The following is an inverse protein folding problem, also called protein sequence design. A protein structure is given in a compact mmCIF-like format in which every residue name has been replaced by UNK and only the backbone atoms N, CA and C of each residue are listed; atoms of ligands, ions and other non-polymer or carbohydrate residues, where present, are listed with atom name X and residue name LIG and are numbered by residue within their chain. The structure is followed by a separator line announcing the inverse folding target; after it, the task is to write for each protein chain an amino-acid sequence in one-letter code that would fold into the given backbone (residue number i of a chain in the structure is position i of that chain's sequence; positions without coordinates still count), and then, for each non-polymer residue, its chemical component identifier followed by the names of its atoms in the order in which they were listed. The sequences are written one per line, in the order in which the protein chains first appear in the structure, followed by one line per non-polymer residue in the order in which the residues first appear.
data_IF_365933096656
#
_entry.id   IF_365933096656
#
_cell.length_a   1.000
_cell.length_b   1.000
_cell.length_c   1.000
_cell.angle_alpha   90.00
_cell.angle_beta   90.00
_cell.angle_gamma   90.00
#
_symmetry.space_group_name_H-M   'P 1'
#
loop_
_entity.id
_entity.type
_entity.pdbx_description
1 polymer ?
#
# COMPACT_ATOMS: atom_id res chain seq x y z
N UNK A 1 4.65 -20.73 3.20
CA UNK A 1 5.47 -20.51 2.20
C UNK A 1 5.10 -21.60 0.74
N UNK A 2 4.92 -22.73 1.48
CA UNK A 2 4.33 -23.82 0.01
C UNK A 2 3.21 -23.22 -0.82
N UNK A 3 1.96 -22.53 0.22
CA UNK A 3 1.49 -21.86 -0.55
C UNK A 3 1.18 -21.10 -1.09
N UNK A 4 1.81 -19.81 -1.19
CA UNK A 4 2.37 -18.89 -1.40
C UNK A 4 3.24 -19.12 -2.64
N UNK A 5 4.14 -20.13 -2.62
CA UNK A 5 4.85 -20.27 -3.88
C UNK A 5 4.09 -21.05 -5.06
N UNK A 6 3.43 -21.84 -4.56
CA UNK A 6 2.60 -22.77 -5.27
C UNK A 6 1.35 -22.15 -5.91
N UNK A 7 0.63 -21.18 -5.32
CA UNK A 7 -0.52 -20.06 -5.71
C UNK A 7 0.83 -19.28 -6.89
N UNK A 8 1.65 -18.46 -6.88
CA UNK A 8 2.55 -18.01 -7.58
C UNK A 8 2.72 -18.80 -8.81
N UNK A 9 3.00 -20.09 -9.04
CA UNK A 9 3.57 -21.12 -9.76
C UNK A 9 2.12 -21.04 -10.66
N UNK A 10 1.37 -21.64 -10.20
CA UNK A 10 0.36 -21.40 -10.22
C UNK A 10 -0.52 -20.47 -11.87
N UNK A 11 0.03 -19.08 -11.16
CA UNK A 11 -0.45 -18.26 -11.84
C UNK A 11 0.50 -17.53 -12.67
N UNK A 12 1.82 -18.58 -12.76
CA UNK A 12 2.72 -17.81 -13.88
C UNK A 12 1.87 -18.90 -15.17
N UNK A 13 2.45 -20.18 -14.19
CA UNK A 13 2.31 -21.55 -15.63
C UNK A 13 0.90 -22.48 -15.85
N UNK A 14 -0.25 -21.79 -15.39
CA UNK A 14 -1.56 -22.16 -15.18
C UNK A 14 -1.60 -23.80 -14.66
N UNK A 15 -0.33 -24.22 -14.05
CA UNK A 15 -0.14 -25.72 -13.62
C UNK A 15 -1.30 -25.94 -13.08
N UNK A 16 -1.65 -27.19 -13.51
CA UNK A 16 -2.85 -27.32 -12.70
C UNK A 16 -2.33 -28.41 -11.31
N UNK A 17 -1.54 -28.64 -10.98
CA UNK A 17 -1.18 -29.62 -10.24
C UNK A 17 -0.88 -28.09 -8.66
N UNK A 18 -0.17 -27.16 -9.19
CA UNK A 18 0.57 -26.13 -8.36
C UNK A 18 -0.99 -26.02 -8.03
N UNK A 19 -2.00 -25.83 -8.14
CA UNK A 19 -2.99 -25.47 -7.83
C UNK A 19 -3.62 -26.05 -6.89
N UNK A 20 -3.67 -27.60 -7.33
CA UNK A 20 -4.08 -28.46 -5.88
C UNK A 20 -3.19 -28.20 -5.05
N UNK A 21 -1.46 -28.22 -5.22
CA UNK A 21 -0.37 -27.92 -4.02
C UNK A 21 -0.60 -26.72 -3.27
N UNK A 22 -1.36 -25.87 -3.64
CA UNK A 22 -1.61 -24.57 -3.21
C UNK A 22 -3.02 -24.70 -1.87
N UNK A 23 -4.17 -24.83 -2.77
CA UNK A 23 -5.05 -25.45 -1.62
C UNK A 23 -4.73 -26.27 -0.39
N UNK A 24 -3.84 -27.01 -1.16
CA UNK A 24 -3.94 -28.10 -0.35
C UNK A 24 -2.98 -27.74 1.00
N UNK A 25 -1.63 -26.83 0.58
CA UNK A 25 -0.93 -26.23 1.82
C UNK A 25 -1.34 -25.26 2.48
N UNK A 26 -2.52 -24.55 2.15
CA UNK A 26 -3.46 -23.45 2.41
C UNK A 26 -4.28 -24.14 3.31
N UNK A 27 -4.57 -25.25 3.16
CA UNK A 27 -5.78 -25.85 4.07
C UNK A 27 -4.66 -26.03 5.51
N UNK A 28 -3.92 -26.86 5.33
CA UNK A 28 -2.86 -27.26 6.42
C UNK A 28 -2.63 -26.13 7.12
N UNK A 29 -2.44 -24.79 6.69
CA UNK A 29 -1.82 -23.89 7.11
C UNK A 29 -2.41 -23.05 8.30
N UNK A 30 -3.76 -22.95 7.20
CA UNK A 30 -5.33 -22.97 8.71
C UNK A 30 -5.47 -23.29 9.31
N UNK A 31 -5.03 -24.96 9.38
CA UNK A 31 -5.39 -25.43 10.58
C UNK A 31 -4.51 -25.58 11.70
N UNK A 32 -2.76 -25.81 11.09
CA UNK A 32 -1.81 -25.36 12.46
C UNK A 32 -1.91 -23.95 12.53
N UNK A 33 -2.12 -22.83 12.26
CA UNK A 33 -2.24 -21.51 12.93
C UNK A 33 -3.33 -21.32 13.73
N UNK A 34 -4.86 -22.31 13.15
CA UNK A 34 -5.65 -22.15 14.39
C UNK A 34 -5.29 -23.16 15.48
N UNK A 35 -4.57 -24.07 15.20
CA UNK A 35 -4.29 -24.85 16.81
C UNK A 35 -3.17 -23.98 17.74
N UNK A 36 -1.98 -23.34 16.85
CA UNK A 36 -1.09 -22.11 17.58
C UNK A 36 -1.86 -21.38 18.43
N UNK A 37 -2.51 -20.55 17.63
CA UNK A 37 -3.35 -19.33 18.31
C UNK A 37 -4.04 -20.00 19.67
N UNK A 38 -5.02 -21.16 19.39
CA UNK A 38 -5.82 -21.81 20.29
C UNK A 38 -5.13 -22.51 21.94
N UNK A 39 -4.09 -22.56 21.20
CA UNK A 39 -3.32 -24.35 22.37
C UNK A 39 -2.57 -23.22 23.38
N UNK A 40 -2.48 -23.13 24.69
CA UNK A 40 -1.49 -22.18 25.75
C UNK A 40 -0.32 -23.34 25.65
N UNK A 41 0.45 -22.53 25.81
CA UNK A 41 2.07 -23.29 25.43
C UNK A 41 2.30 -23.35 24.22
N UNK A 42 2.09 -23.38 23.18
CA UNK A 42 3.16 -23.56 21.97
C UNK A 42 4.20 -23.15 22.03
N UNK A 43 5.22 -23.48 22.34
CA UNK A 43 6.76 -23.38 22.31
C UNK A 43 6.90 -21.61 21.80
N UNK A 44 8.59 -21.61 21.85
CA UNK A 44 9.14 -20.74 20.92
C UNK A 44 8.33 -20.40 19.45
N UNK A 45 8.04 -20.76 18.82
CA UNK A 45 7.49 -21.44 18.01
C UNK A 45 6.36 -19.94 17.41
N UNK A 46 5.83 -19.23 18.27
CA UNK A 46 4.72 -18.02 18.91
C UNK A 46 4.88 -16.97 18.81
N UNK A 47 6.32 -16.21 17.96
CA UNK A 47 6.65 -15.49 16.60
C UNK A 47 6.68 -15.54 15.68
N UNK A 48 6.32 -16.89 14.91
CA UNK A 48 6.03 -16.84 13.67
C UNK A 48 4.71 -17.00 13.18
N UNK A 49 3.27 -16.77 14.14
CA UNK A 49 2.22 -16.92 14.08
C UNK A 49 1.87 -15.40 13.11
N UNK A 50 2.57 -14.33 13.76
CA UNK A 50 2.18 -12.76 12.90
C UNK A 50 2.67 -12.81 11.34
N UNK A 51 4.02 -13.60 10.71
CA UNK A 51 4.72 -13.74 9.90
C UNK A 51 3.74 -14.14 8.94
N UNK A 52 3.19 -15.75 9.48
CA UNK A 52 2.07 -16.71 8.79
C UNK A 52 0.87 -15.79 8.29
N UNK A 53 0.57 -15.38 8.90
CA UNK A 53 -0.70 -14.31 8.83
C UNK A 53 -0.68 -13.50 7.94
N UNK A 54 0.10 -13.01 7.63
CA UNK A 54 0.64 -11.95 6.68
C UNK A 54 1.32 -12.61 5.60
N UNK A 55 2.39 -13.46 5.64
CA UNK A 55 2.20 -14.35 4.40
C UNK A 55 0.78 -14.42 3.53
N UNK A 56 -0.10 -15.59 4.36
CA UNK A 56 -1.34 -15.68 4.11
C UNK A 56 -2.27 -14.42 3.35
N UNK A 57 -2.06 -13.34 4.03
CA UNK A 57 -2.72 -12.07 3.91
C UNK A 57 -2.30 -11.97 2.05
N UNK A 58 -0.76 -11.72 1.86
CA UNK A 58 0.28 -11.53 0.96
C UNK A 58 -0.25 -12.23 -0.26
N UNK A 59 -0.50 -13.59 -0.15
CA UNK A 59 -1.08 -14.44 -0.90
C UNK A 59 -2.28 -14.42 -1.55
N UNK A 60 -3.20 -13.71 -0.95
CA UNK A 60 -4.36 -13.26 -1.27
C UNK A 60 -4.59 -12.61 -2.19
N UNK A 61 -3.73 -11.25 -1.73
CA UNK A 61 -4.14 -9.98 -2.43
C UNK A 61 -3.07 -10.46 -3.62
N UNK A 62 -2.28 -10.76 -3.89
CA UNK A 62 -1.53 -11.35 -5.04
C UNK A 62 -2.05 -12.34 -6.01
N UNK A 63 -3.20 -12.80 -5.39
CA UNK A 63 -4.06 -13.85 -6.27
C UNK A 63 -5.65 -13.11 -6.53
N UNK A 64 -6.01 -11.66 -6.23
CA UNK A 64 -7.10 -10.68 -6.60
C UNK A 64 -7.64 -11.12 -5.33
N UNK A 65 -7.96 -11.55 -4.08
CA UNK A 65 -8.69 -11.70 -3.28
C UNK A 65 -8.55 -10.59 -2.27
N UNK A 66 -9.27 -9.80 -2.53
CA UNK A 66 -9.27 -8.70 -1.15
C UNK A 66 -10.06 -8.76 -0.38
N UNK A 67 -10.78 -9.90 0.13
CA UNK A 67 -11.89 -10.21 1.17
C UNK A 67 -11.28 -10.62 2.08
N UNK A 68 -10.29 -12.03 1.74
CA UNK A 68 -9.68 -12.94 2.38
C UNK A 68 -8.51 -12.34 2.77
N UNK A 69 -7.82 -11.62 1.96
CA UNK A 69 -6.63 -10.41 2.54
C UNK A 69 -7.09 -9.82 3.61
N UNK A 70 -8.33 -9.02 3.67
CA UNK A 70 -8.88 -8.57 4.51
C UNK A 70 -8.71 -8.93 5.62
N UNK A 71 -9.65 -10.24 6.12
CA UNK A 71 -9.48 -11.46 6.88
C UNK A 71 -8.68 -11.89 8.10
N UNK A 72 -7.51 -11.83 7.16
CA UNK A 72 -5.86 -12.13 7.45
C UNK A 72 -5.39 -10.79 8.19
N UNK A 73 -5.78 -9.77 7.59
CA UNK A 73 -5.13 -8.72 8.07
C UNK A 73 -5.49 -8.27 9.27
N UNK A 74 -6.71 -8.49 9.32
CA UNK A 74 -7.75 -8.28 10.73
C UNK A 74 -6.96 -9.03 11.72
N UNK A 75 -6.83 -10.31 11.26
CA UNK A 75 -5.84 -11.65 12.12
C UNK A 75 -4.82 -11.10 13.00
N UNK A 76 -4.11 -10.34 12.19
CA UNK A 76 -2.69 -10.06 12.58
C UNK A 76 -2.95 -8.77 13.33
N UNK A 77 -3.44 -7.64 13.05
CA UNK A 77 -3.78 -7.06 13.66
C UNK A 77 -4.24 -7.20 15.59
N UNK A 78 -4.65 -8.54 15.74
CA UNK A 78 -5.23 -9.13 16.66
C UNK A 78 -3.81 -10.10 17.15
N UNK A 79 -3.29 -10.77 16.62
CA UNK A 79 -2.22 -10.99 16.91
C UNK A 79 -1.20 -9.89 17.58
N UNK A 80 -1.09 -9.00 17.12
CA UNK A 80 0.01 -7.91 17.24
C UNK A 80 -0.43 -7.06 18.87
N UNK A 81 -1.93 -7.07 19.19
CA UNK A 81 -2.39 -6.59 20.33
C UNK A 81 -2.18 -7.54 21.48
N UNK A 82 -2.66 -9.01 21.19
CA UNK A 82 -1.92 -9.55 21.99
C UNK A 82 -0.43 -10.05 22.77
N UNK A 83 0.72 -9.56 21.49
CA UNK A 83 1.51 -10.42 22.00
C UNK A 83 3.12 -9.07 21.51
N UNK A 84 2.60 -7.97 21.32
CA UNK A 84 3.24 -6.99 21.38
C UNK A 84 4.21 -6.93 22.36
N UNK A 85 4.45 -6.98 23.42
CA UNK A 85 5.10 -7.31 24.61
C UNK A 85 6.00 -8.25 24.61
N UNK A 86 5.02 -9.60 24.32
CA UNK A 86 6.17 -10.67 24.15
C UNK A 86 7.24 -10.77 23.28
N UNK A 87 7.10 -10.28 21.91
CA UNK A 87 8.16 -10.57 20.73
C UNK A 87 9.05 -9.18 20.47
N UNK A 88 8.63 -8.38 21.48
CA UNK A 88 9.52 -6.77 21.34
C UNK A 88 10.93 -6.76 21.05
N UNK A 89 11.70 -7.84 21.13
CA UNK A 89 12.75 -7.50 20.80
C UNK A 89 13.48 -8.94 19.52
N UNK A 90 12.23 -9.57 18.77
CA UNK A 90 12.09 -10.48 17.78
C UNK A 90 12.61 -10.09 16.35
N UNK A 91 13.44 -10.15 15.66
CA UNK A 91 14.25 -9.06 14.45
C UNK A 91 12.54 -9.87 13.78
N UNK A 92 12.35 -10.87 13.21
CA UNK A 92 11.29 -11.47 12.76
C UNK A 92 9.87 -10.78 12.95
N UNK A 93 9.56 -10.95 14.36
CA UNK A 93 8.68 -9.67 14.79
C UNK A 93 8.77 -8.50 13.89
N UNK A 94 10.00 -7.59 14.53
CA UNK A 94 9.84 -6.51 13.72
C UNK A 94 9.83 -6.14 12.43
N UNK A 95 10.37 -7.23 11.47
CA UNK A 95 10.03 -7.12 10.05
C UNK A 95 8.78 -7.64 9.81
N UNK A 96 8.12 -8.31 10.78
CA UNK A 96 6.81 -8.48 10.32
C UNK A 96 5.77 -7.57 10.30
N UNK A 97 5.89 -6.12 11.65
CA UNK A 97 5.20 -5.20 11.75
C UNK A 97 5.50 -4.35 10.91
N UNK A 98 6.82 -4.13 9.94
CA UNK A 98 6.76 -3.07 8.61
C UNK A 98 5.97 -3.41 7.59
N UNK A 99 6.05 -5.03 7.72
CA UNK A 99 4.99 -5.40 6.33
C UNK A 99 3.89 -5.04 6.77
N UNK A 100 3.41 -5.58 7.69
CA UNK A 100 1.85 -5.22 8.63
C UNK A 100 1.89 -3.45 7.89
N UNK A 101 2.54 -2.34 8.70
CA UNK A 101 2.76 -1.23 8.06
C UNK A 101 2.09 -0.65 6.59
N UNK A 102 2.90 -1.28 6.27
CA UNK A 102 2.76 -1.30 4.37
C UNK A 102 1.39 -1.49 4.06
N UNK A 103 0.90 -2.55 4.64
CA UNK A 103 -0.47 -3.71 4.35
C UNK A 103 -1.28 -2.52 4.61
N UNK A 104 -1.16 -2.39 5.89
CA UNK A 104 -2.70 -0.89 6.34
C UNK A 104 -2.16 0.38 5.86
N UNK A 105 -0.98 0.47 5.42
CA UNK A 105 -1.24 1.92 4.34
C UNK A 105 -2.07 1.82 2.99
N UNK A 106 -1.92 0.66 2.29
CA UNK A 106 -1.99 0.00 0.69
C UNK A 106 -3.50 -0.12 0.89
N UNK A 107 -4.48 -0.60 2.25
CA UNK A 107 -5.77 -0.49 2.39
C UNK A 107 -6.53 0.80 2.81
N UNK A 108 -5.61 1.45 3.60
CA UNK A 108 -6.36 2.79 3.64
C UNK A 108 -6.23 3.53 2.20
N UNK A 109 -5.17 3.50 1.47
CA UNK A 109 -5.39 4.37 0.17
C UNK A 109 -6.36 3.93 -0.50
N UNK A 110 -6.84 2.33 -0.40
CA UNK A 110 -8.04 2.05 -1.31
C UNK A 110 -9.46 2.01 -0.83
N UNK A 111 -9.27 3.36 0.74
CA UNK A 111 -10.29 4.18 0.86
C UNK A 111 -11.12 3.38 1.98
N UNK A 112 -10.33 2.24 3.13
CA UNK A 112 -10.49 1.61 4.03
C UNK A 112 -10.00 2.68 4.82
N UNK A 113 -10.82 2.85 6.33
CA UNK A 113 -10.00 3.44 7.53
C UNK A 113 -9.43 2.58 8.35
N UNK A 114 -8.02 3.29 9.23
CA UNK A 114 -7.56 2.41 9.83
C UNK A 114 -8.42 1.81 10.71
N UNK A 115 -7.89 1.03 11.75
CA UNK A 115 -8.75 0.34 12.93
C UNK A 115 -8.45 1.40 14.00
N UNK A 116 -9.64 2.39 14.05
CA UNK A 116 -9.90 3.04 14.94
C UNK A 116 -9.52 2.81 16.24
N UNK A 117 -9.72 3.65 17.59
CA UNK A 117 -9.47 3.05 19.26
C UNK A 117 -10.81 2.31 19.75
N UNK A 118 -11.98 3.04 18.48
CA UNK A 118 -13.18 2.28 19.37
C UNK A 118 -13.47 0.81 18.61
N UNK A 119 -12.60 0.64 17.61
CA UNK A 119 -12.87 -1.02 16.65
C UNK A 119 -12.59 -1.84 17.65
N UNK A 120 -13.10 -2.91 17.37
CA UNK A 120 -12.12 -4.69 18.57
C UNK A 120 -10.61 -4.22 16.89
N UNK A 121 -9.94 -4.68 17.28
CA UNK A 121 -8.22 -4.64 16.54
C UNK A 121 -7.70 -3.33 16.60
N UNK A 122 -8.42 -2.16 17.24
CA UNK A 122 -7.61 -0.86 17.57
C UNK A 122 -6.11 -1.15 17.73
N UNK A 123 -5.38 -0.62 16.72
CA UNK A 123 -3.92 -0.81 16.51
C UNK A 123 -3.29 0.89 17.45
N UNK A 124 -2.32 0.58 18.07
CA UNK A 124 -1.46 1.79 18.68
C UNK A 124 -0.52 2.32 17.21
N UNK A 125 -1.03 3.25 16.39
CA UNK A 125 -0.33 3.61 15.45
C UNK A 125 1.54 4.15 15.81
N UNK A 126 1.52 4.59 16.80
CA UNK A 126 3.12 4.92 17.70
C UNK A 126 3.65 3.74 17.82
N UNK A 127 2.98 2.64 18.45
CA UNK A 127 3.68 1.52 18.67
C UNK A 127 4.19 0.98 17.25
N UNK A 128 3.50 0.66 16.09
CA UNK A 128 3.54 0.48 15.09
C UNK A 128 4.83 1.48 14.38
N UNK A 129 4.77 2.85 14.39
CA UNK A 129 5.69 3.47 14.28
C UNK A 129 7.09 3.28 14.58
N UNK A 130 6.99 2.85 15.77
CA UNK A 130 8.82 2.19 16.49
C UNK A 130 9.10 1.10 15.41
N UNK A 131 8.74 0.34 14.75
CA UNK A 131 9.15 -0.62 13.31
C UNK A 131 10.30 0.02 12.92
N UNK A 132 9.46 1.06 12.13
CA UNK A 132 10.20 2.05 11.07
C UNK A 132 11.14 2.31 11.27
N UNK A 133 12.15 2.26 10.45
CA UNK A 133 13.59 3.05 10.58
C UNK A 133 13.82 4.06 11.11
N UNK A 134 14.96 4.11 11.83
CA UNK A 134 15.66 5.58 12.20
C UNK A 134 14.85 6.90 10.92
N UNK A 135 14.87 8.03 11.53
CA UNK A 135 15.11 9.38 11.27
C UNK A 135 15.88 9.29 9.87
N UNK A 136 15.79 9.92 8.44
CA UNK A 136 16.55 9.90 7.67
C UNK A 136 16.66 8.55 6.74
N UNK A 137 16.53 7.25 7.08
CA UNK A 137 16.82 5.81 6.52
C UNK A 137 14.99 5.62 5.71
N UNK A 138 15.55 4.79 4.38
CA UNK A 138 14.86 4.07 3.89
C UNK A 138 14.31 2.71 3.99
N UNK A 139 13.45 2.28 4.35
CA UNK A 139 13.33 0.75 4.55
C UNK A 139 13.56 0.21 3.69
N UNK A 140 14.18 -0.53 3.82
CA UNK A 140 14.74 -2.07 2.52
C UNK A 140 13.76 -3.15 2.09
N UNK A 141 12.94 -3.17 2.98
CA UNK A 141 11.85 -3.66 2.58
C UNK A 141 10.59 -3.64 1.57
N UNK A 142 10.23 -2.26 2.08
CA UNK A 142 8.65 -1.62 1.60
C UNK A 142 9.05 0.01 0.31
N UNK A 143 10.72 0.43 0.58
CA UNK A 143 11.09 1.61 0.19
C UNK A 143 10.22 2.99 1.02
N UNK A 144 9.65 2.52 1.96
CA UNK A 144 9.33 3.69 3.05
C UNK A 144 10.33 3.85 4.13
N UNK A 145 10.12 5.73 4.03
CA UNK A 145 10.81 6.23 5.15
C UNK A 145 9.72 6.56 6.40
N UNK A 146 10.34 6.15 8.24
CA UNK A 146 9.09 7.11 8.52
C UNK A 146 8.34 7.76 8.07
N UNK A 147 9.02 8.77 7.85
CA UNK A 147 8.76 10.04 7.64
C UNK A 147 7.35 10.79 6.31
N UNK A 148 7.61 9.27 5.73
CA UNK A 148 6.41 9.19 3.94
C UNK A 148 5.54 8.79 5.15
N UNK A 149 5.82 7.16 5.87
CA UNK A 149 4.66 6.80 6.13
C UNK A 149 3.95 7.56 7.11
N UNK A 150 4.07 9.08 8.25
CA UNK A 150 3.82 9.81 8.64
C UNK A 150 2.98 10.71 7.74
N UNK A 151 3.64 11.29 6.91
CA UNK A 151 2.60 12.35 5.91
C UNK A 151 1.66 11.34 5.00
N UNK A 152 2.09 10.47 4.49
CA UNK A 152 1.06 9.53 4.17
C UNK A 152 0.15 9.50 4.54
N UNK A 153 -0.34 9.02 5.88
CA UNK A 153 -1.31 8.81 7.20
C UNK A 153 -1.50 10.10 6.86
N UNK A 154 -1.12 11.82 7.30
CA UNK A 154 -1.84 12.82 7.60
C UNK A 154 -2.57 13.28 6.21
N UNK A 155 -1.86 12.71 4.92
CA UNK A 155 -2.73 13.06 3.63
C UNK A 155 -4.01 12.34 3.42
N UNK A 156 -3.83 11.06 3.87
CA UNK A 156 -5.10 10.04 4.18
C UNK A 156 -6.10 10.87 5.05
N UNK A 157 -6.11 11.10 6.36
CA UNK A 157 -6.76 12.02 7.57
C UNK A 157 -7.47 13.45 6.94
N UNK A 158 -6.48 14.00 5.56
CA UNK A 158 -6.70 15.20 5.49
C UNK A 158 -7.97 14.92 4.27
N UNK A 159 -7.73 14.08 3.69
CA UNK A 159 -8.96 13.55 2.55
C UNK A 159 -9.90 12.47 3.18
N UNK A 160 -9.90 12.54 3.98
CA UNK A 160 -10.95 11.57 4.31
C UNK A 160 -12.55 12.38 4.70
N UNK A 161 -13.53 12.34 3.63
CA UNK A 161 -15.16 13.22 4.10
C UNK A 161 -15.13 13.52 5.43
N UNK A 162 -15.42 14.40 5.61
CA UNK A 162 -15.83 15.27 6.98
C UNK A 162 -17.72 15.19 7.60
N UNK A 163 -17.46 14.31 8.34
CA UNK A 163 -19.13 14.61 8.99
C UNK A 163 -19.43 16.04 9.76
N UNK A 164 -19.91 17.24 8.62
CA UNK A 164 -20.36 18.51 8.69
C UNK A 164 -21.75 18.41 9.40
N UNK A 165 -21.65 19.20 11.07
CA UNK A 165 -22.57 19.45 11.63
C UNK A 165 -23.21 21.26 11.18
N UNK A 166 -24.18 21.04 10.39
CA UNK A 166 -25.01 22.06 9.89
C UNK A 166 -24.74 23.69 10.32
N UNK A 167 -24.52 24.15 11.93
CA UNK A 167 -24.74 24.93 12.58
C UNK A 167 -23.56 25.94 12.47
N UNK A 168 -22.52 25.93 12.09
CA UNK A 168 -21.34 26.80 12.15
C UNK A 168 -20.88 27.61 11.07
N UNK A 169 -21.63 28.61 10.19
CA UNK A 169 -21.15 29.31 8.81
C UNK A 169 -20.04 30.00 8.75
N UNK A 170 -19.87 31.10 10.00
CA UNK A 170 -18.47 31.67 10.38
C UNK A 170 -16.97 31.14 10.72
N UNK A 171 -17.45 29.26 11.38
CA UNK A 171 -16.03 28.80 11.59
C UNK A 171 -16.00 28.12 10.16
N UNK A 172 -16.23 27.84 9.18
CA UNK A 172 -16.06 27.46 7.62
C UNK A 172 -14.71 27.57 7.28
N UNK A 173 -15.12 29.26 7.28
CA UNK A 173 -13.42 30.03 6.36
C UNK A 173 -12.67 30.04 7.24
N UNK A 174 -12.51 30.41 8.50
CA UNK A 174 -11.13 30.28 9.31
C UNK A 174 -10.36 28.44 9.50
N UNK A 175 -11.18 27.84 9.08
CA UNK A 175 -11.09 26.09 8.99
C UNK A 175 -10.52 25.99 7.74
N UNK A 176 -11.03 26.22 6.58
CA UNK A 176 -10.41 26.45 4.97
C UNK A 176 -9.20 26.77 5.13
N UNK A 177 -8.57 28.26 5.67
CA UNK A 177 -7.53 28.64 5.65
C UNK A 177 -6.92 27.93 6.38
N UNK A 178 -6.81 27.12 7.56
CA UNK A 178 -6.24 26.33 8.37
C UNK A 178 -5.47 24.81 7.68
N UNK A 179 -6.63 24.54 6.82
CA UNK A 179 -6.39 23.02 5.65
C UNK A 179 -5.86 23.22 4.62
N UNK A 180 -6.19 24.58 4.00
CA UNK A 180 -5.08 24.97 3.45
C UNK A 180 -3.38 25.18 3.60
N UNK A 181 -3.35 25.58 4.48
CA UNK A 181 -2.18 26.36 5.66
C UNK A 181 -1.42 24.84 5.63
N UNK A 182 -2.19 23.68 6.17
CA UNK A 182 -1.52 22.38 6.32
C UNK A 182 -1.38 21.50 5.45
N UNK A 183 -2.48 21.79 4.24
CA UNK A 183 -1.96 21.01 3.27
C UNK A 183 -0.77 21.43 2.57
N UNK A 184 -0.09 23.06 2.22
CA UNK A 184 0.95 23.60 1.85
C UNK A 184 1.84 23.00 2.68
N UNK A 185 1.63 22.79 4.02
CA UNK A 185 3.14 22.55 4.83
C UNK A 185 3.34 20.39 4.42
N UNK A 186 1.95 20.15 4.50
CA UNK A 186 2.52 18.54 3.83
C UNK A 186 2.92 18.59 2.78
N UNK A 187 2.87 19.13 1.58
CA UNK A 187 3.58 19.42 0.36
C UNK A 187 5.03 19.76 0.12
N UNK A 188 5.29 20.94 1.21
CA UNK A 188 6.70 21.01 1.51
C UNK A 188 7.59 19.81 1.60
N UNK A 189 6.47 19.31 3.19
CA UNK A 189 7.75 18.10 3.36
C UNK A 189 7.87 16.82 2.75
N UNK A 190 6.54 16.74 1.74
CA UNK A 190 6.85 15.52 0.41
C UNK A 190 8.14 16.01 -0.24
N UNK A 191 8.05 17.30 -0.93
CA UNK A 191 8.64 17.75 -1.71
C UNK A 191 10.54 17.45 -1.17
N UNK A 192 10.56 17.82 -0.04
CA UNK A 192 11.94 17.47 1.44
C UNK A 192 12.23 15.99 0.70
N UNK A 193 11.22 15.19 1.10
CA UNK A 193 11.18 13.71 1.24
C UNK A 193 11.81 12.87 0.07
N UNK A 194 11.43 13.51 -0.96
CA UNK A 194 11.68 13.87 -2.84
C UNK A 194 13.42 13.09 -3.02
N UNK A 195 14.21 13.86 -2.12
CA UNK A 195 14.81 14.09 -2.30
C UNK A 195 16.41 13.07 -1.17
N UNK A 196 15.65 12.18 -0.34
CA UNK A 196 15.91 11.52 0.71
C UNK A 196 17.20 10.28 -0.23
N UNK A 197 18.41 9.89 0.52
CA UNK A 197 19.09 9.27 -0.17
C UNK A 197 19.11 7.70 1.17
N UNK A 198 19.60 6.63 -0.03
CA UNK A 198 19.53 5.35 0.76
C UNK A 198 21.39 5.37 1.10
N UNK A 199 21.97 6.10 1.47
CA UNK A 199 23.40 6.17 1.60
C UNK A 199 24.55 4.87 2.37
N UNK A 200 23.08 4.35 3.25
CA UNK A 200 23.77 3.48 4.19
C UNK A 200 24.05 2.25 3.15
N UNK A 201 23.40 2.48 2.19
CA UNK A 201 23.63 0.81 1.45
C UNK A 201 24.43 0.82 0.54
N UNK A 202 25.30 -0.39 0.14
CA UNK A 202 26.48 -0.13 -0.48
C UNK A 202 26.84 -0.51 -1.76
N UNK A 203 25.10 -1.62 -2.40
CA UNK A 203 24.95 -1.94 -3.40
C UNK A 203 24.26 -0.60 -4.08
N UNK A 204 25.12 -0.17 -5.67
CA UNK A 204 24.82 0.58 -6.02
C UNK A 204 23.34 0.12 -7.18
N UNK A 205 22.89 -0.45 -7.10
CA UNK A 205 21.80 -0.61 -8.13
C UNK A 205 20.61 -0.99 -6.99
N UNK A 206 21.00 -1.62 -6.33
CA UNK A 206 19.75 -1.76 -4.95
C UNK A 206 19.65 -0.31 -4.08
N UNK A 207 20.60 0.83 -3.97
CA UNK A 207 20.41 1.58 -3.70
C UNK A 207 19.74 2.61 -4.34
N UNK A 208 19.86 2.75 -5.90
CA UNK A 208 19.33 3.65 -6.77
C UNK A 208 17.74 3.14 -7.21
N UNK A 209 17.48 2.14 -7.35
CA UNK A 209 16.12 1.03 -7.22
C UNK A 209 15.25 1.62 -5.58
N UNK A 210 15.86 1.72 -4.30
CA UNK A 210 15.31 1.90 -3.44
C UNK A 210 14.89 3.16 -3.43
N UNK A 211 16.23 4.48 -3.63
CA UNK A 211 15.80 5.36 -3.81
C UNK A 211 14.74 6.41 -4.49
N UNK A 212 14.40 5.12 -5.82
CA UNK A 212 13.92 5.55 -6.98
C UNK A 212 12.27 5.34 -6.28
N UNK A 213 12.51 4.05 -5.37
CA UNK A 213 10.90 3.61 -5.13
C UNK A 213 10.46 4.54 -3.85
N UNK A 214 11.35 5.08 -3.04
CA UNK A 214 10.70 5.71 -2.21
C UNK A 214 10.34 7.03 -3.30
N UNK A 215 11.00 7.85 -4.10
CA UNK A 215 10.68 8.94 -4.86
C UNK A 215 9.23 8.46 -5.38
N UNK A 216 9.25 7.01 -5.83
CA UNK A 216 7.54 7.12 -6.70
C UNK A 216 6.60 7.18 -5.40
N UNK A 217 6.62 6.54 -4.42
CA UNK A 217 5.49 6.89 -3.34
C UNK A 217 5.63 8.39 -2.70
N UNK A 218 6.16 9.01 -2.70
CA UNK A 218 6.36 10.26 -2.30
C UNK A 218 5.45 11.26 -3.27
N UNK A 219 5.97 11.14 -4.47
CA UNK A 219 5.01 11.54 -5.57
C UNK A 219 3.59 11.18 -6.03
N UNK A 220 3.30 9.97 -5.84
CA UNK A 220 2.37 9.04 -5.73
C UNK A 220 1.49 9.61 -4.17
N UNK A 221 2.47 10.29 -3.26
CA UNK A 221 1.68 10.60 -2.22
C UNK A 221 0.98 11.82 -2.62
N UNK A 222 1.72 12.70 -2.94
CA UNK A 222 1.57 14.21 -3.87
C UNK A 222 0.43 14.28 -4.80
N UNK A 223 0.35 13.33 -5.47
CA UNK A 223 -1.10 13.40 -6.30
C UNK A 223 -2.38 12.77 -5.57
N UNK A 224 -1.60 12.18 -4.18
CA UNK A 224 -2.83 11.76 -3.31
C UNK A 224 -3.59 13.56 -2.75
N UNK A 225 -2.38 13.93 -2.85
CA UNK A 225 -2.59 15.41 -1.77
C UNK A 225 -3.62 16.70 -2.85
N UNK A 226 -3.31 16.58 -4.06
CA UNK A 226 -3.77 17.31 -4.84
C UNK A 226 -5.08 16.61 -5.39
N UNK A 227 -4.88 15.68 -5.65
CA UNK A 227 -6.67 15.26 -6.12
C UNK A 227 -7.68 14.75 -5.18
N UNK A 228 -6.92 14.85 -4.17
CA UNK A 228 -8.09 13.91 -3.37
C UNK A 228 -8.18 15.07 -1.75
N UNK A 229 -7.17 15.90 -0.92
CA UNK A 229 -7.40 16.90 -0.33
C UNK A 229 -7.26 18.01 -0.80
N UNK A 230 -6.68 18.43 -1.75
CA UNK A 230 -7.33 19.88 -2.61
C UNK A 230 -8.18 19.70 -3.70
N UNK A 231 -7.97 18.92 -4.17
CA UNK A 231 -9.43 18.25 -5.07
C UNK A 231 -9.29 19.44 -6.29
N UNK A 232 -7.79 19.38 -7.00
CA UNK A 232 -7.58 19.84 -7.75
C UNK A 232 -7.73 19.10 -8.95
N UNK A 233 -8.27 19.83 -10.62
CA UNK A 233 -8.71 19.06 -11.10
C UNK A 233 -7.56 18.36 -12.17
N UNK A 234 -7.84 17.43 -12.74
CA UNK A 234 -6.82 16.40 -13.45
C UNK A 234 -5.89 17.22 -14.21
N UNK A 235 -6.29 18.28 -15.09
CA UNK A 235 -5.05 18.68 -15.94
C UNK A 235 -4.58 20.04 -15.19
N UNK A 236 -4.55 20.29 -14.05
CA UNK A 236 -3.66 20.71 -13.33
C UNK A 236 -2.60 20.61 -13.53
N UNK A 237 -1.53 22.20 -13.53
CA UNK A 237 0.12 21.75 -13.37
C UNK A 237 0.29 20.53 -12.52
N UNK A 238 0.53 20.86 -11.07
CA UNK A 238 0.73 20.60 -10.03
C UNK A 238 0.59 18.93 -10.44
N UNK A 239 -0.93 18.31 -10.56
CA UNK A 239 -1.16 16.96 -10.93
C UNK A 239 -0.24 16.01 -11.93
N UNK A 240 -0.43 17.57 -13.29
CA UNK A 240 0.75 16.71 -14.18
C UNK A 240 1.73 17.00 -14.40
N UNK A 241 2.45 17.54 -13.34
CA UNK A 241 3.97 17.63 -12.97
C UNK A 241 4.28 16.20 -12.20
N UNK A 242 3.27 15.89 -11.12
CA UNK A 242 3.75 14.79 -10.18
C UNK A 242 3.18 13.00 -10.62
N UNK A 243 2.21 13.27 -11.94
CA UNK A 243 2.36 11.80 -13.36
C UNK A 243 3.66 12.16 -13.70
N UNK A 244 4.24 13.60 -14.23
CA UNK A 244 5.26 12.95 -15.33
C UNK A 244 6.48 12.49 -14.28
N UNK A 245 6.66 12.90 -12.95
CA UNK A 245 7.77 12.59 -12.02
C UNK A 245 7.60 11.23 -11.94
N UNK A 246 6.58 10.38 -11.58
CA UNK A 246 5.81 9.28 -11.09
C UNK A 246 6.50 8.44 -12.74
N UNK A 247 5.99 8.97 -14.17
CA UNK A 247 6.61 8.10 -15.21
C UNK A 247 7.92 8.23 -15.47
N UNK A 248 8.21 9.31 -15.21
CA UNK A 248 10.00 9.12 -15.84
C UNK A 248 11.15 8.55 -14.65
N UNK A 249 10.07 8.44 -13.50
CA UNK A 249 11.07 7.19 -12.29
C UNK A 249 10.72 6.29 -12.84
N UNK A 250 8.99 5.68 -13.38
CA UNK A 250 9.07 4.51 -13.39
C UNK A 250 10.20 3.76 -15.02
N UNK A 251 10.43 4.57 -15.66
CA UNK A 251 11.58 4.44 -16.99
C UNK A 251 12.84 4.13 -16.68
N UNK A 252 13.21 5.01 -14.90
CA UNK A 252 14.50 4.97 -14.77
C UNK A 252 14.89 3.05 -14.19
N UNK A 253 13.39 2.52 -13.57
CA UNK A 253 13.72 1.16 -13.11
C UNK A 253 14.33 0.37 -14.20
N UNK A 254 14.78 -0.84 -14.36
CA UNK A 254 15.09 -1.72 -14.96
C UNK A 254 13.33 -2.74 -14.79
N UNK A 255 13.60 -3.02 -16.12
CA UNK A 255 11.99 -4.38 -16.22
C UNK A 255 11.90 -5.28 -15.66
N UNK A 256 12.70 -5.76 -15.25
CA UNK A 256 12.77 -7.45 -14.73
C UNK A 256 12.96 -7.17 -13.25
N UNK A 257 13.76 -5.50 -12.45
CA UNK A 257 13.63 -5.16 -11.65
C UNK A 257 12.45 -6.30 -10.22
N UNK A 258 12.80 -6.78 -9.24
CA UNK A 258 11.94 -7.17 -8.38
C UNK A 258 10.95 -6.32 -7.44
N UNK A 259 11.56 -4.69 -7.43
CA UNK A 259 11.13 -3.34 -7.18
C UNK A 259 9.45 -3.49 -7.69
N UNK A 260 9.44 -3.36 -8.79
CA UNK A 260 8.22 -3.45 -9.69
C UNK A 260 6.89 -3.80 -8.98
N UNK A 261 7.09 -5.09 -8.02
CA UNK A 261 6.40 -5.78 -7.46
C UNK A 261 5.18 -5.20 -6.22
N UNK A 262 5.96 -3.82 -5.69
CA UNK A 262 5.33 -3.00 -4.56
C UNK A 262 4.47 -1.81 -5.26
N UNK A 263 4.74 -1.44 -6.62
CA UNK A 263 4.58 -0.29 -7.52
C UNK A 263 3.34 -0.42 -7.54
N UNK A 264 1.85 -1.66 -7.08
CA UNK A 264 0.79 -0.99 -7.70
C UNK A 264 0.26 0.72 -7.21
N UNK A 265 0.49 0.43 -6.16
CA UNK A 265 -0.70 2.04 -5.90
C UNK A 265 0.17 3.39 -7.12
N UNK A 266 1.76 3.62 -6.91
CA UNK A 266 2.16 4.50 -7.29
C UNK A 266 1.91 4.47 -9.25
N UNK A 267 1.52 3.42 -9.87
CA UNK A 267 1.09 3.07 -11.26
C UNK A 267 -0.43 3.51 -11.30
N UNK A 268 -1.61 2.71 -10.45
CA UNK A 268 -2.83 3.27 -10.56
C UNK A 268 -2.84 4.82 -10.40
N UNK A 269 -2.25 5.69 -9.32
CA UNK A 269 -2.54 6.88 -9.23
C UNK A 269 -1.71 7.63 -10.21
N UNK A 270 -0.65 7.53 -10.85
CA UNK A 270 -0.37 8.02 -12.33
C UNK A 270 -1.24 7.70 -13.46
N UNK A 271 -1.38 6.87 -13.65
CA UNK A 271 -2.55 5.86 -14.54
C UNK A 271 -3.61 6.35 -14.76
N UNK A 272 -4.30 6.87 -13.70
CA UNK A 272 -5.66 7.65 -13.53
C UNK A 272 -6.06 8.86 -13.52
N UNK A 273 -4.67 9.62 -13.40
CA UNK A 273 -4.03 11.08 -13.48
C UNK A 273 -3.81 11.37 -14.88
N UNK A 274 -3.24 10.41 -15.90
CA UNK A 274 -2.35 10.67 -16.83
C UNK A 274 -3.38 11.16 -17.71
N UNK A 275 -2.94 12.32 -18.66
CA UNK A 275 -3.69 12.82 -20.08
C UNK A 275 -3.49 12.34 -21.32
N UNK A 276 -2.26 11.89 -21.30
CA UNK A 276 -1.56 11.23 -22.55
C UNK A 276 -1.60 10.04 -22.94
N UNK A 277 -1.62 9.37 -24.63
CA UNK A 277 -1.77 8.06 -24.39
C UNK A 277 -0.45 7.78 -24.14
N UNK A 278 0.56 8.09 -24.81
CA UNK A 278 1.91 7.59 -24.12
C UNK A 278 2.43 7.28 -22.31
N UNK A 279 1.37 8.03 -21.77
CA UNK A 279 1.67 7.94 -20.43
C UNK A 279 1.50 7.14 -20.16
N UNK A 280 -0.68 6.75 -20.11
CA UNK A 280 -0.99 5.53 -19.94
C UNK A 280 -0.41 4.19 -20.62
N UNK A 281 0.34 4.12 -21.83
CA UNK A 281 0.71 3.46 -22.42
C UNK A 281 2.14 2.68 -21.31
N UNK A 282 3.22 3.64 -20.82
CA UNK A 282 4.28 2.96 -19.62
C UNK A 282 3.62 2.30 -19.05
N UNK A 283 2.30 3.05 -18.29
CA UNK A 283 1.66 2.40 -17.52
C UNK A 283 1.25 0.67 -17.62
N UNK A 284 0.32 0.76 -18.99
CA UNK A 284 -0.13 -0.56 -19.35
C UNK A 284 1.33 -1.68 -19.29
N UNK A 285 2.07 -1.06 -20.26
CA UNK A 285 2.95 -2.21 -20.07
C UNK A 285 3.62 -2.72 -19.21
N UNK A 286 4.11 -1.94 -17.84
CA UNK A 286 4.22 -2.06 -16.68
C UNK A 286 3.73 -2.77 -15.62
N UNK A 287 2.05 -2.73 -15.65
CA UNK A 287 1.04 -3.47 -15.11
C UNK A 287 0.71 -4.94 -16.01
N UNK A 288 0.62 -5.20 -16.95
CA UNK A 288 0.95 -5.97 -17.92
C UNK A 288 2.65 -7.12 -17.46
N UNK A 289 3.32 -6.47 -17.41
CA UNK A 289 4.88 -7.12 -16.85
C UNK A 289 4.16 -7.72 -15.30
N UNK A 290 3.97 -7.64 -14.93
CA UNK A 290 3.21 -7.58 -13.75
C UNK A 290 2.41 -8.74 -13.63
N UNK A 291 1.44 -9.08 -14.16
CA UNK A 291 0.39 -9.91 -14.83
C UNK A 291 0.88 -11.01 -14.81
N UNK A 292 1.63 -11.22 -15.72
CA UNK A 292 2.46 -12.29 -16.49
C UNK A 292 3.05 -12.76 -15.73
N UNK A 293 3.65 -12.09 -14.74
CA UNK A 293 4.61 -12.99 -13.30
C UNK A 293 3.89 -13.44 -12.08
N UNK A 294 2.35 -13.53 -12.43
CA UNK A 294 1.66 -13.69 -11.70
C UNK A 294 1.04 -13.22 -10.67
N UNK A 295 1.24 -11.67 -10.71
CA UNK A 295 0.06 -10.76 -9.72
C UNK A 295 -0.91 -10.59 -10.11
N UNK A 296 -1.65 -11.22 -9.42
CA UNK A 296 -3.11 -10.53 -9.95
C UNK A 296 -3.88 -9.59 -9.59
N UNK A 297 -3.44 -8.81 -8.11
CA UNK A 297 -3.72 -7.32 -7.68
C UNK A 297 -3.59 -6.67 -9.04
N UNK A 298 -2.68 -6.64 -10.04
CA UNK A 298 -2.17 -5.77 -11.16
C UNK A 298 -3.11 -6.02 -12.02
N UNK A 299 -3.91 -7.61 -12.15
CA UNK A 299 -4.90 -7.62 -13.12
C UNK A 299 -6.19 -7.02 -13.14
N UNK A 300 -6.28 -6.91 -11.74
CA UNK A 300 -7.77 -6.52 -11.51
C UNK A 300 -7.89 -4.81 -11.43
N UNK A 301 -6.91 -4.12 -10.60
CA UNK A 301 -6.02 -2.94 -10.95
C UNK A 301 -6.12 -2.17 -12.31
N UNK A 302 -5.63 -3.14 -13.37
CA UNK A 302 -5.24 -2.81 -14.81
C UNK A 302 -6.94 -2.64 -15.62
N UNK A 303 -7.96 -3.68 -14.91
CA UNK A 303 -9.19 -3.96 -15.61
C UNK A 303 -9.71 -2.73 -15.21
N UNK A 304 -9.90 -2.48 -13.58
CA UNK A 304 -10.03 -1.02 -13.45
C UNK A 304 -10.13 0.38 -13.98
N UNK A 305 -8.65 0.20 -14.38
CA UNK A 305 -7.99 1.67 -15.26
C UNK A 305 -8.61 1.69 -16.77
N UNK A 306 -8.50 0.67 -16.79
CA UNK A 306 -8.99 0.52 -18.33
C UNK A 306 -10.72 0.95 -18.36
N UNK A 307 -11.12 0.62 -17.82
CA UNK A 307 -13.02 0.85 -17.50
C UNK A 307 -12.80 2.77 -17.30
N UNK A 308 -12.18 2.83 -15.86
CA UNK A 308 -12.20 4.43 -15.59
C UNK A 308 -11.61 5.35 -16.87
N UNK A 309 -10.70 4.66 -17.56
CA UNK A 309 -10.36 5.91 -18.71
C UNK A 309 -11.63 6.00 -19.57
N UNK A 310 -12.45 4.65 -19.88
CA UNK A 310 -13.33 5.07 -20.43
C UNK A 310 -14.61 5.64 -20.39
N UNK A 311 -14.82 5.80 -18.75
CA UNK A 311 -15.94 5.86 -18.40
C UNK A 311 -16.00 6.78 -16.66
N UNK A 312 -15.02 6.77 -16.77
CA UNK A 312 -14.20 7.80 -15.05
C UNK A 312 -14.03 9.51 -15.43
N UNK A 313 -14.44 10.15 -16.73
CA UNK A 313 -14.40 11.38 -16.65
C UNK A 313 -13.51 12.22 -16.35
N UNK A 314 -13.88 13.60 -15.46
CA UNK A 314 -13.15 14.23 -14.73
C UNK A 314 -13.07 13.89 -13.21
N UNK A 315 -13.95 12.76 -12.71
CA UNK A 315 -14.27 12.10 -11.45
C UNK A 315 -13.17 11.73 -11.18
N UNK A 316 -12.63 11.34 -9.41
CA UNK A 316 -11.59 10.78 -8.69
C UNK A 316 -11.91 9.51 -8.67
N UNK A 317 -10.60 8.99 -9.49
CA UNK A 317 -10.48 7.55 -9.35
C UNK A 317 -11.27 6.87 -7.74
N UNK A 318 -10.45 7.26 -6.85
CA UNK A 318 -11.72 6.14 -5.50
C UNK A 318 -13.00 6.60 -5.86
N UNK A 319 -13.35 7.54 -6.24
CA UNK A 319 -15.09 7.94 -6.02
C UNK A 319 -15.12 7.35 -7.12
N UNK A 320 -14.98 7.06 -8.41
CA UNK A 320 -15.62 5.87 -9.50
C UNK A 320 -15.63 4.57 -9.06
N UNK A 321 -14.20 4.25 -8.37
CA UNK A 321 -14.75 2.90 -7.72
C UNK A 321 -15.52 2.59 -6.82
N UNK A 322 -15.66 3.58 -5.66
CA UNK A 322 -16.81 3.41 -4.95
C UNK A 322 -18.61 3.55 -5.52
N UNK A 323 -18.41 4.30 -7.20
CA UNK A 323 -19.84 4.34 -7.71
C UNK A 323 -20.07 2.87 -8.24
N UNK A 324 -18.69 2.40 -8.74
CA UNK A 324 -19.18 1.16 -9.85
C UNK A 324 -18.77 -0.07 -8.93
N UNK A 325 -18.72 0.00 -7.43
CA UNK A 325 -18.33 -1.43 -6.51
C UNK A 325 -17.49 -1.60 -6.11
N UNK A 326 -16.09 -1.47 -6.95
CA UNK A 326 -14.96 -2.23 -7.61
C UNK A 326 -14.15 -1.90 -6.19
N UNK A 327 -13.49 -3.24 -5.76
CA UNK A 327 -13.15 -3.36 -4.52
C UNK A 327 -11.78 -3.35 -5.00
N UNK A 328 -10.86 -2.38 -4.39
CA UNK A 328 -9.46 -2.60 -5.16
C UNK A 328 -8.65 -2.81 -3.28
N UNK A 329 -7.18 -3.73 -3.64
CA UNK A 329 -6.77 -3.59 -2.85
C UNK A 329 -5.04 -3.00 -3.69
N UNK A 330 -4.24 -1.94 -2.99
CA UNK A 330 -3.32 -1.48 -3.88
C UNK A 330 -2.06 -1.89 -3.38
N UNK A 331 -1.85 -3.24 -3.18
CA UNK A 331 -0.74 -3.97 -2.87
C UNK A 331 -0.04 -4.24 -4.08
#
# INVERSE_FOLDING_TARGET
MIAASSSQLFRMARNPESKSAAISATVECLGNLREAITTPGFGDLGVTILPTTLMLATTCVCAGDTTTFRKHLNGALHIVQRDKSKYSLDPLWWMSLKWLVHCLLMNRLSGLPLPSRQTKGFIDWDYLLTCMPDLGRIDLTSGFSRELVITLNMVCELSEPRCINVDASGELHGYDLARSAYSHELELRLIELRNKTASTVTDVVLRAELETTHRLFTDATLLCLYRRADELPKDNPKVQTAVKSIINSLQNIHKQSPVHAQLLWPLLAAGCDSTTHAERTIVVETMESMTARGMGSYENVLEFMRDYWKNGGDMRWDLFAKQTGKDLVLF
#
